data_IF_023815311934
#
_entry.id   IF_023815311934
#
_cell.length_a   1.000
_cell.length_b   1.000
_cell.length_c   1.000
_cell.angle_alpha   90.00
_cell.angle_beta   90.00
_cell.angle_gamma   90.00
#
_symmetry.space_group_name_H-M   'P 1'
#
loop_
_entity.id
_entity.type
_entity.pdbx_description
1 polymer ?
#
# COMPACT_ATOMS: atom_id res chain seq x y z
N UNK A 1 -21.22 46.84 18.05
CA UNK A 1 -21.30 45.82 16.80
C UNK A 1 -20.48 44.48 16.79
N UNK A 2 -21.31 43.75 17.47
CA UNK A 2 -21.10 42.12 17.57
C UNK A 2 -20.86 41.53 15.95
N UNK A 3 -19.84 41.08 16.31
CA UNK A 3 -19.05 40.71 14.73
C UNK A 3 -19.88 39.05 14.83
N UNK A 4 -20.91 39.38 14.47
CA UNK A 4 -21.73 38.00 13.73
C UNK A 4 -20.49 37.19 13.03
N UNK A 5 -19.49 35.99 13.66
CA UNK A 5 -19.03 35.29 11.69
C UNK A 5 -19.87 34.59 11.51
N UNK A 6 -20.30 35.27 10.45
CA UNK A 6 -21.00 35.24 8.86
C UNK A 6 -19.83 34.45 8.34
N UNK A 7 -19.79 32.77 7.53
CA UNK A 7 -19.08 32.28 6.95
C UNK A 7 -18.37 31.35 8.18
N UNK A 8 -18.76 30.63 9.58
CA UNK A 8 -17.76 29.38 9.66
C UNK A 8 -18.56 28.24 8.91
N UNK A 9 -18.71 28.27 7.74
CA UNK A 9 -18.94 26.58 6.56
C UNK A 9 -17.40 25.77 7.22
N UNK A 10 -17.21 26.08 7.77
CA UNK A 10 -16.18 25.39 9.08
C UNK A 10 -16.24 24.04 9.00
N UNK A 11 -15.85 23.23 8.16
CA UNK A 11 -15.77 21.47 8.52
C UNK A 11 -16.65 21.16 9.86
N UNK A 12 -18.17 21.42 10.00
CA UNK A 12 -19.13 21.00 10.88
C UNK A 12 -18.83 19.68 11.14
N UNK A 13 -19.74 19.12 12.47
CA UNK A 13 -19.95 17.76 12.84
C UNK A 13 -20.31 16.82 11.82
N UNK A 14 -21.59 17.16 10.23
CA UNK A 14 -22.04 16.75 9.47
C UNK A 14 -21.47 16.65 8.63
N UNK A 15 -20.13 17.46 8.52
CA UNK A 15 -19.54 17.54 6.88
C UNK A 15 -18.19 16.10 7.80
N UNK A 16 -17.98 16.35 8.90
CA UNK A 16 -16.86 15.32 9.29
C UNK A 16 -17.64 14.05 9.95
N UNK A 17 -19.06 13.80 9.70
CA UNK A 17 -18.80 12.54 9.24
C UNK A 17 -19.19 12.22 8.60
N UNK A 18 -19.57 12.53 7.13
CA UNK A 18 -19.95 12.39 5.80
C UNK A 18 -18.85 12.19 5.22
N UNK A 19 -17.44 12.95 5.61
CA UNK A 19 -16.47 12.61 5.36
C UNK A 19 -15.76 11.09 5.67
N UNK A 20 -15.77 10.79 7.29
CA UNK A 20 -15.36 9.52 7.05
C UNK A 20 -16.02 8.79 7.08
N UNK A 21 -17.29 8.53 6.98
CA UNK A 21 -18.16 7.49 6.58
C UNK A 21 -17.28 7.01 4.65
N UNK A 22 -17.23 8.62 3.67
CA UNK A 22 -17.42 8.07 3.31
C UNK A 22 -15.43 7.39 2.50
N UNK A 23 -14.61 8.15 3.37
CA UNK A 23 -13.59 7.15 3.79
C UNK A 23 -13.49 5.85 4.41
N UNK A 24 -14.68 5.20 5.13
CA UNK A 24 -14.19 3.89 5.55
C UNK A 24 -14.88 3.07 4.08
N UNK A 25 -16.14 3.09 3.19
CA UNK A 25 -16.56 2.82 2.77
C UNK A 25 -15.49 2.92 1.47
N UNK A 26 -13.84 3.05 1.40
CA UNK A 26 -12.96 3.49 0.71
C UNK A 26 -13.13 4.04 -0.64
N UNK A 27 -13.32 5.01 -0.72
CA UNK A 27 -13.42 5.81 -1.41
C UNK A 27 -11.77 6.81 -1.12
N UNK A 28 -11.58 7.49 -2.39
CA UNK A 28 -9.67 7.92 -2.10
C UNK A 28 -10.28 9.46 -1.32
N UNK A 29 -9.76 10.29 -0.48
CA UNK A 29 -9.40 10.89 0.12
C UNK A 29 -10.10 12.59 -0.60
N UNK A 30 -9.78 12.58 -1.86
CA UNK A 30 -10.55 13.80 -2.60
C UNK A 30 -11.94 13.82 -2.96
N UNK A 31 -11.95 12.53 -2.84
CA UNK A 31 -13.42 12.37 -3.53
C UNK A 31 -14.28 12.58 -2.43
N UNK A 32 -13.66 11.84 -0.97
CA UNK A 32 -14.85 12.05 0.24
C UNK A 32 -14.80 13.06 0.79
N UNK A 33 -13.77 14.14 0.41
CA UNK A 33 -13.66 15.38 0.53
C UNK A 33 -14.87 16.36 -0.41
N UNK A 34 -15.07 16.13 -1.83
CA UNK A 34 -15.60 16.79 -2.72
C UNK A 34 -17.07 16.05 -2.35
N UNK A 35 -17.37 14.79 -2.02
CA UNK A 35 -18.45 14.41 -1.27
C UNK A 35 -19.23 14.97 0.09
N UNK A 36 -18.23 15.29 0.62
CA UNK A 36 -18.78 16.30 2.27
C UNK A 36 -19.09 17.26 0.94
N UNK A 37 -18.27 17.85 0.84
CA UNK A 37 -18.68 19.45 0.14
C UNK A 37 -17.55 20.00 0.72
N UNK A 38 -16.05 19.75 0.74
CA UNK A 38 -15.16 20.03 1.47
C UNK A 38 -14.30 20.43 0.88
N UNK A 39 -13.50 21.47 0.95
CA UNK A 39 -11.95 21.71 0.26
C UNK A 39 -11.27 20.25 0.76
N UNK A 40 -10.25 19.53 -0.06
CA UNK A 40 -9.41 18.44 0.25
C UNK A 40 -8.31 18.71 1.04
N UNK A 41 -7.69 20.22 1.25
CA UNK A 41 -7.09 20.62 2.76
C UNK A 41 -7.44 20.47 3.94
N UNK A 42 -9.22 20.96 4.03
CA UNK A 42 -9.46 21.10 5.16
C UNK A 42 -9.39 19.64 6.23
N UNK A 43 -9.86 18.83 5.95
CA UNK A 43 -9.29 17.64 6.48
C UNK A 43 -8.00 17.39 7.57
N UNK A 44 -7.18 17.64 6.11
CA UNK A 44 -5.47 17.71 6.66
C UNK A 44 -5.52 18.53 7.55
N UNK A 45 -5.58 19.96 8.05
CA UNK A 45 -5.60 20.85 8.81
C UNK A 45 -6.38 20.70 10.30
N UNK A 46 -7.42 19.62 9.65
CA UNK A 46 -7.95 19.05 11.04
C UNK A 46 -7.40 18.21 11.51
N UNK A 47 -6.86 17.22 11.02
CA UNK A 47 -5.75 15.79 11.07
C UNK A 47 -4.95 16.22 12.38
N UNK A 48 -4.43 17.55 11.99
CA UNK A 48 -2.94 18.03 12.91
C UNK A 48 -3.57 18.89 14.25
N UNK A 49 -4.34 19.06 14.20
CA UNK A 49 -5.09 19.89 15.05
C UNK A 49 -6.07 19.48 16.44
N UNK A 50 -6.52 18.45 15.90
CA UNK A 50 -8.22 17.82 16.12
C UNK A 50 -7.28 16.17 16.30
N UNK A 51 -6.95 15.87 17.97
CA UNK A 51 -6.94 14.45 18.01
C UNK A 51 -7.25 12.90 17.52
N UNK A 52 -8.62 13.56 18.30
CA UNK A 52 -10.05 12.93 18.51
C UNK A 52 -10.08 12.72 17.11
N UNK A 53 -10.33 13.77 15.71
CA UNK A 53 -10.44 13.49 14.40
C UNK A 53 -9.46 12.63 13.86
N UNK A 54 -8.30 13.02 14.06
CA UNK A 54 -6.73 12.47 13.58
C UNK A 54 -7.13 10.58 14.00
N UNK A 55 -7.64 10.14 15.05
CA UNK A 55 -7.95 8.97 15.54
C UNK A 55 -9.12 8.41 14.65
N UNK A 56 -9.97 8.76 14.64
CA UNK A 56 -11.14 8.55 14.05
C UNK A 56 -11.18 8.50 11.91
N UNK A 57 -9.98 9.35 11.77
CA UNK A 57 -9.59 9.12 10.36
C UNK A 57 -8.49 8.24 10.18
N UNK A 58 -8.17 7.97 11.39
CA UNK A 58 -6.92 6.78 10.77
C UNK A 58 -7.91 5.41 11.08
N UNK A 59 -8.54 5.23 11.78
CA UNK A 59 -9.69 3.90 11.68
C UNK A 59 -10.71 4.05 10.87
N UNK A 60 -11.32 5.22 10.01
CA UNK A 60 -11.73 4.80 8.62
C UNK A 60 -10.76 4.84 7.44
N UNK A 61 -9.89 5.57 7.67
CA UNK A 61 -8.72 4.84 6.47
C UNK A 61 -8.47 3.08 6.52
N UNK A 62 -8.25 2.62 7.81
CA UNK A 62 -8.14 1.34 8.49
C UNK A 62 -9.34 0.48 7.62
N UNK A 63 -10.66 0.83 7.97
CA UNK A 63 -11.89 0.37 7.48
C UNK A 63 -11.78 0.53 5.76
N UNK A 64 -11.44 1.48 5.61
CA UNK A 64 -12.01 1.33 3.92
C UNK A 64 -10.48 0.60 3.15
N UNK A 65 -9.39 0.70 3.44
CA UNK A 65 -8.71 -0.43 3.30
C UNK A 65 -8.63 -1.84 2.79
N UNK A 66 -9.92 -2.40 4.16
CA UNK A 66 -10.21 -3.59 4.05
C UNK A 66 -11.37 -3.96 2.91
N UNK A 67 -12.12 -2.63 2.51
CA UNK A 67 -13.23 -2.64 1.67
C UNK A 67 -12.49 -2.90 0.12
N UNK A 68 -11.43 -2.24 0.13
CA UNK A 68 -11.13 -1.88 -1.10
C UNK A 68 -10.13 -3.43 -1.59
N UNK A 69 -9.71 -4.17 -0.58
CA UNK A 69 -8.97 -5.32 -0.48
C UNK A 69 -9.99 -6.68 -0.87
N UNK A 70 -11.12 -6.50 -0.25
CA UNK A 70 -12.46 -7.35 -0.16
C UNK A 70 -12.69 -7.66 -1.92
N UNK A 71 -13.20 -6.55 -2.20
CA UNK A 71 -13.59 -5.80 -3.84
C UNK A 71 -12.43 -6.04 -5.00
N UNK A 72 -11.11 -6.79 -4.41
CA UNK A 72 -10.52 -7.26 -5.74
C UNK A 72 -10.49 -8.43 -5.83
N UNK A 73 -11.10 -8.92 -7.29
CA UNK A 73 -10.88 -10.24 -7.29
C UNK A 73 -10.07 -11.23 -7.14
N UNK A 74 -10.32 -12.36 -6.86
CA UNK A 74 -9.02 -13.06 -6.42
C UNK A 74 -8.94 -13.95 -7.07
N UNK A 75 -6.62 -14.45 -6.95
CA UNK A 75 -6.57 -14.77 -8.19
C UNK A 75 -4.72 -14.33 -7.97
N UNK A 76 -3.88 -14.16 -8.49
CA UNK A 76 -2.30 -14.55 -8.52
C UNK A 76 -1.87 -13.15 -7.66
N UNK A 77 -2.51 -11.95 -8.30
CA UNK A 77 -2.30 -10.81 -7.54
C UNK A 77 -2.79 -10.88 -6.34
N UNK A 78 -3.86 -11.07 -5.41
CA UNK A 78 -4.23 -11.19 -4.49
C UNK A 78 -3.47 -12.20 -3.46
N UNK A 79 -3.28 -13.13 -3.99
CA UNK A 79 -2.32 -14.06 -3.28
C UNK A 79 -0.82 -13.26 -3.06
N UNK A 80 0.09 -12.71 -4.10
CA UNK A 80 1.30 -12.30 -4.35
C UNK A 80 1.24 -10.99 -2.99
N UNK A 81 0.43 -10.32 -3.43
CA UNK A 81 0.65 -8.82 -2.90
C UNK A 81 -0.77 -8.82 -1.66
N UNK A 82 -1.59 -9.32 -1.51
CA UNK A 82 -2.54 -8.99 -0.75
C UNK A 82 -3.06 -10.21 0.63
N UNK A 83 -2.15 -11.45 0.39
CA UNK A 83 -1.88 -12.24 1.10
C UNK A 83 -2.97 -13.50 1.43
N UNK A 84 -3.72 -13.46 1.10
CA UNK A 84 -4.70 -13.97 0.48
C UNK A 84 -4.25 -15.59 0.10
N UNK A 85 -4.64 -16.76 0.91
CA UNK A 85 -4.68 -17.87 1.17
C UNK A 85 -5.82 -18.84 0.40
N UNK A 86 -6.69 -18.56 -0.12
CA UNK A 86 -7.93 -19.63 -0.31
C UNK A 86 -7.31 -20.47 -1.51
N UNK A 87 -8.07 -21.47 -2.06
CA UNK A 87 -7.90 -22.46 -2.76
C UNK A 87 -7.45 -21.44 -4.11
N UNK A 88 -8.92 -20.49 -4.46
CA UNK A 88 -8.72 -20.07 -5.91
C UNK A 88 -7.33 -19.40 -6.26
N UNK A 89 -6.78 -18.41 -5.26
CA UNK A 89 -6.26 -17.80 -5.17
C UNK A 89 -4.59 -18.51 -5.22
N UNK A 90 -4.40 -19.87 -3.98
CA UNK A 90 -3.46 -20.90 -4.43
C UNK A 90 -3.11 -21.47 -5.37
N UNK A 91 -4.44 -21.72 -6.40
CA UNK A 91 -4.22 -22.09 -7.65
C UNK A 91 -3.99 -21.61 -8.63
N UNK A 92 -4.55 -20.00 -8.62
CA UNK A 92 -4.12 -19.13 -9.73
C UNK A 92 -2.74 -18.98 -9.62
N UNK A 93 -1.93 -19.08 -8.34
CA UNK A 93 -0.70 -18.21 -8.12
C UNK A 93 0.32 -20.10 -8.85
N UNK A 94 -0.30 -20.78 -8.85
CA UNK A 94 0.66 -22.34 -9.26
C UNK A 94 0.49 -21.96 -10.58
N UNK A 95 -0.79 -21.83 -10.93
CA UNK A 95 -0.86 -21.78 -12.72
C UNK A 95 -0.10 -20.73 -13.15
N UNK A 96 0.47 -19.61 -12.35
CA UNK A 96 0.93 -18.38 -12.98
C UNK A 96 2.55 -18.85 -12.89
N UNK A 97 2.83 -19.83 -11.60
CA UNK A 97 4.46 -20.09 -11.68
C UNK A 97 4.68 -21.05 -12.75
N UNK A 98 3.36 -22.29 -12.73
CA UNK A 98 3.85 -23.00 -14.17
C UNK A 98 4.12 -22.78 -15.28
N UNK A 99 3.42 -21.32 -15.59
CA UNK A 99 3.26 -20.75 -16.78
C UNK A 99 4.86 -20.35 -17.03
N UNK A 100 5.04 -19.37 -16.08
CA UNK A 100 6.33 -19.00 -16.53
C UNK A 100 7.53 -19.59 -16.16
N UNK A 101 7.43 -20.85 -15.77
CA UNK A 101 8.42 -22.22 -16.01
C UNK A 101 8.41 -22.52 -17.08
N UNK A 102 7.25 -22.58 -17.71
CA UNK A 102 7.29 -22.99 -19.25
C UNK A 102 8.20 -21.75 -19.99
N UNK A 103 7.85 -20.68 -19.86
CA UNK A 103 8.15 -19.63 -20.70
C UNK A 103 9.53 -19.50 -20.65
N UNK A 104 9.93 -20.16 -19.62
CA UNK A 104 11.48 -20.16 -19.03
C UNK A 104 12.37 -21.13 -19.71
N UNK A 105 11.43 -22.63 -20.01
CA UNK A 105 12.07 -23.13 -20.95
C UNK A 105 12.98 -22.64 -22.49
N UNK A 106 13.76 -22.57 -22.59
CA UNK A 106 14.08 -22.04 -23.96
C UNK A 106 13.39 -23.22 -24.97
N UNK A 107 12.32 -22.07 -25.81
CA UNK A 107 12.82 -22.46 -27.17
C UNK A 107 13.99 -23.30 -27.68
N UNK A 108 13.40 -24.37 -27.93
CA UNK A 108 14.99 -25.47 -28.63
C UNK A 108 15.95 -24.33 -29.08
N UNK A 109 16.91 -24.20 -28.59
CA UNK A 109 18.13 -23.72 -29.19
C UNK A 109 18.59 -25.06 -30.31
N UNK A 110 17.95 -25.03 -31.54
CA UNK A 110 18.07 -26.02 -32.64
C UNK A 110 19.79 -25.76 -32.91
N UNK A 111 20.96 -26.07 -32.26
CA UNK A 111 21.93 -26.23 -33.11
C UNK A 111 22.48 -25.54 -32.22
N UNK A 112 23.48 -25.33 -31.04
CA UNK A 112 24.94 -25.43 -31.19
C UNK A 112 25.16 -26.12 -29.86
N UNK A 113 25.73 -27.32 -29.78
CA UNK A 113 26.44 -28.16 -28.81
C UNK A 113 27.36 -27.71 -28.53
N UNK A 114 28.03 -27.18 -27.62
CA UNK A 114 28.98 -26.60 -26.86
C UNK A 114 29.64 -25.03 -26.28
N UNK A 115 29.01 -25.11 -24.76
CA UNK A 115 29.68 -24.35 -23.77
C UNK A 115 29.11 -25.65 -22.56
N UNK A 116 30.53 -26.11 -21.98
CA UNK A 116 30.40 -26.71 -21.01
C UNK A 116 30.57 -25.72 -19.88
N UNK A 117 29.76 -25.90 -18.68
CA UNK A 117 28.94 -25.14 -17.43
C UNK A 117 29.98 -24.47 -16.44
N UNK A 118 30.20 -22.89 -17.03
CA UNK A 118 30.89 -21.96 -16.46
C UNK A 118 30.13 -21.65 -15.14
N UNK A 119 30.61 -22.65 -14.01
CA UNK A 119 30.30 -22.47 -12.59
C UNK A 119 30.97 -21.55 -11.88
N UNK A 120 30.81 -20.40 -11.95
CA UNK A 120 31.06 -19.23 -11.21
C UNK A 120 31.00 -19.43 -9.89
N UNK A 121 32.39 -19.67 -9.41
CA UNK A 121 32.79 -20.06 -7.84
C UNK A 121 32.33 -18.26 -7.28
N UNK A 122 31.20 -18.60 -6.41
CA UNK A 122 30.79 -17.39 -5.63
C UNK A 122 32.08 -17.44 -4.50
N UNK A 123 33.57 -16.27 -4.77
CA UNK A 123 34.49 -16.36 -3.76
C UNK A 123 33.81 -15.38 -2.55
N UNK A 124 33.63 -16.05 -1.80
CA UNK A 124 33.16 -15.20 -0.25
C UNK A 124 34.33 -13.98 -0.19
N UNK A 125 34.56 -13.36 -0.37
CA UNK A 125 34.97 -12.53 0.08
C UNK A 125 34.58 -11.40 1.39
N UNK A 126 34.45 -11.77 2.89
CA UNK A 126 34.69 -11.38 3.63
C UNK A 126 35.51 -9.86 4.29
N UNK A 127 34.79 -8.98 3.35
CA UNK A 127 35.00 -7.19 3.65
C UNK A 127 34.14 -6.87 4.54
N UNK A 128 34.78 -7.31 6.16
CA UNK A 128 33.89 -6.80 7.16
C UNK A 128 35.13 -5.33 7.66
N UNK A 129 34.39 -4.30 7.19
CA UNK A 129 35.04 -3.23 7.59
C UNK A 129 34.23 -2.30 8.15
N UNK A 130 33.77 -2.62 9.66
CA UNK A 130 33.16 -1.98 10.41
C UNK A 130 33.45 -1.10 11.03
N UNK A 131 33.97 0.12 10.52
CA UNK A 131 34.45 1.56 11.01
C UNK A 131 33.55 2.01 11.76
N UNK A 132 33.59 1.61 12.86
CA UNK A 132 32.81 2.39 14.05
C UNK A 132 34.05 2.48 15.25
N UNK A 133 34.80 3.85 14.65
CA UNK A 133 35.50 4.32 16.02
C UNK A 133 35.50 5.71 16.34
N UNK A 134 35.00 5.76 17.77
CA UNK A 134 35.43 7.53 18.10
C UNK A 134 34.36 8.44 18.29
N UNK A 135 33.58 8.05 19.72
CA UNK A 135 33.52 9.33 20.69
C UNK A 135 32.43 8.86 21.90
N UNK A 136 32.94 8.84 23.13
CA UNK A 136 33.51 9.83 23.99
C UNK A 136 33.89 9.10 25.24
N UNK A 137 34.88 9.02 25.68
CA UNK A 137 35.62 9.08 27.23
C UNK A 137 35.08 9.85 28.34
N UNK A 138 35.22 9.56 29.15
CA UNK A 138 34.90 9.90 30.75
C UNK A 138 33.43 9.76 31.48
#
# INVERSE_FOLDING_TARGET
MTYTATNRDLFDEKKRQRYLDAVATGMTLADAAATAGIHHNVPRRHERTDAVFAQALADAKAAGKKVRQENVPHGEYRYNCLGCRCDVCCTAATRGRATRRAAAQPAELDGQSGAVGQVHEIRAELKSSTSFLLARAS
#
